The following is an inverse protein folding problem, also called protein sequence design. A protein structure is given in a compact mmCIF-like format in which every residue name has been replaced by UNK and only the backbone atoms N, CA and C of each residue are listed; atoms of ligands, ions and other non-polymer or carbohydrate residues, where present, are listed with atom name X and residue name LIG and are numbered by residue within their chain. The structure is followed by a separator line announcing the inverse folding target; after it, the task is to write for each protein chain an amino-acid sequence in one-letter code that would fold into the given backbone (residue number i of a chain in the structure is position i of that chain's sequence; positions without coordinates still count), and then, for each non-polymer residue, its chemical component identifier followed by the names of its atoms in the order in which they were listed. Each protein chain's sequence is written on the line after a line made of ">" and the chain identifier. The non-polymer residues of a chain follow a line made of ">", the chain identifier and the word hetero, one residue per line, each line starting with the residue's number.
data_IF_683301324425
#
_entry.id   IF_683301324425
#
_cell.length_a   1.000
_cell.length_b   1.000
_cell.length_c   1.000
_cell.angle_alpha   90.00
_cell.angle_beta   90.00
_cell.angle_gamma   90.00
#
_symmetry.space_group_name_H-M   'P 1'
#
loop_
_entity.id
_entity.type
_entity.pdbx_description
1 polymer ?
#
# COMPACT_ATOMS: atom_id res chain seq x y z
N UNK A 1 -17.40 -9.98 30.84
CA UNK A 1 -16.52 -9.16 29.93
C UNK A 1 -16.60 -7.73 29.85
N UNK A 2 -17.56 -7.31 30.44
CA UNK A 2 -17.63 -5.71 30.15
C UNK A 2 -16.38 -4.84 31.17
N UNK A 3 -16.48 -5.83 32.26
CA UNK A 3 -14.81 -4.82 32.76
C UNK A 3 -13.52 -4.68 32.71
N UNK A 4 -13.48 -5.84 31.30
CA UNK A 4 -11.89 -5.62 30.98
C UNK A 4 -12.39 -4.42 29.73
N UNK A 5 -13.09 -3.91 29.30
CA UNK A 5 -13.61 -2.99 28.31
C UNK A 5 -13.34 -1.59 28.97
N UNK A 6 -14.22 -1.15 29.78
CA UNK A 6 -13.76 -0.30 30.87
C UNK A 6 -11.91 0.08 31.10
N UNK A 7 -11.40 -1.10 31.48
CA UNK A 7 -9.98 -0.91 31.82
C UNK A 7 -9.03 -0.37 30.60
N UNK A 8 -9.69 -1.21 29.73
CA UNK A 8 -8.84 -0.25 28.59
C UNK A 8 -9.13 1.10 27.91
N UNK A 9 -10.59 1.92 28.10
CA UNK A 9 -10.85 2.95 28.03
C UNK A 9 -10.63 3.90 29.04
N UNK A 10 -10.32 3.28 30.29
CA UNK A 10 -10.22 3.71 31.17
C UNK A 10 -8.58 4.07 31.57
N UNK A 11 -7.69 3.46 30.89
CA UNK A 11 -6.20 3.40 30.92
C UNK A 11 -5.85 4.15 29.54
N UNK A 12 -4.95 5.76 29.77
CA UNK A 12 -4.47 6.36 28.39
C UNK A 12 -2.87 5.46 28.29
N UNK A 13 -2.50 5.08 28.93
CA UNK A 13 -1.24 4.48 28.41
C UNK A 13 -1.78 3.30 27.17
N UNK A 14 -2.90 2.16 27.15
CA UNK A 14 -3.11 1.21 26.42
C UNK A 14 -3.46 1.97 24.95
N UNK A 15 -4.15 3.29 25.20
CA UNK A 15 -4.53 3.92 24.09
C UNK A 15 -2.83 5.10 23.22
N UNK A 16 -2.03 5.05 23.78
CA UNK A 16 -1.08 5.39 23.68
C UNK A 16 -0.20 4.78 22.34
N UNK A 17 -0.31 3.09 23.53
CA UNK A 17 0.38 2.02 22.72
C UNK A 17 -0.36 1.17 21.56
N UNK A 18 -1.84 1.54 21.26
CA UNK A 18 -2.18 0.95 20.08
C UNK A 18 -1.93 2.31 18.62
N UNK A 19 -1.84 3.86 19.48
CA UNK A 19 -2.02 4.27 18.75
C UNK A 19 0.04 4.68 17.81
N UNK A 20 0.95 4.07 18.76
CA UNK A 20 2.13 3.87 18.45
C UNK A 20 2.44 2.61 17.37
N UNK A 21 1.48 1.87 17.84
CA UNK A 21 1.79 0.74 16.97
C UNK A 21 1.00 0.72 15.38
N UNK A 22 -0.46 1.48 15.63
CA UNK A 22 -0.85 2.17 14.27
C UNK A 22 0.01 2.83 13.56
N UNK A 23 0.68 3.76 14.58
CA UNK A 23 1.70 5.11 13.49
C UNK A 23 2.97 4.03 12.97
N UNK A 24 3.52 3.14 13.76
CA UNK A 24 4.34 1.97 13.33
C UNK A 24 4.42 1.50 11.97
N UNK A 25 3.24 0.57 12.25
CA UNK A 25 2.60 -0.37 11.03
C UNK A 25 2.34 0.82 10.01
N UNK A 26 1.98 2.27 9.77
CA UNK A 26 1.44 2.63 8.78
C UNK A 26 2.65 3.47 8.10
N UNK A 27 4.00 3.53 9.41
CA UNK A 27 5.42 3.82 8.42
C UNK A 27 5.90 2.96 7.52
N UNK A 28 5.76 1.54 8.64
CA UNK A 28 6.14 0.73 7.60
C UNK A 28 5.61 0.04 6.41
N UNK A 29 4.42 0.18 6.12
CA UNK A 29 3.28 0.19 4.91
C UNK A 29 3.18 1.42 4.23
N UNK A 30 3.75 2.46 4.26
CA UNK A 30 3.85 4.03 3.44
C UNK A 30 5.22 3.57 2.60
N UNK A 31 6.08 2.82 3.07
CA UNK A 31 7.78 2.39 1.68
C UNK A 31 7.07 1.39 0.70
N UNK A 32 5.88 0.88 0.97
CA UNK A 32 5.18 0.00 0.11
C UNK A 32 4.72 0.70 -0.96
N UNK A 33 3.78 1.81 -0.50
CA UNK A 33 2.90 2.17 -1.63
C UNK A 33 3.62 3.71 -2.74
N UNK A 34 5.01 3.44 -2.32
CA UNK A 34 5.63 4.06 -3.49
C UNK A 34 6.55 3.43 -4.46
N UNK A 35 6.53 2.07 -4.30
CA UNK A 35 7.09 1.38 -5.25
C UNK A 35 6.13 1.21 -6.65
N UNK A 36 4.65 1.53 -6.34
CA UNK A 36 4.00 1.40 -7.23
C UNK A 36 3.55 2.30 -8.19
N UNK A 37 4.17 3.76 -8.43
CA UNK A 37 3.76 4.70 -9.53
C UNK A 37 5.31 4.96 -10.11
N UNK A 38 6.38 3.67 -9.82
CA UNK A 38 7.25 4.79 -11.02
C UNK A 38 8.15 3.80 -11.89
N UNK A 39 7.94 4.04 -12.95
CA UNK A 39 8.26 3.28 -14.21
C UNK A 39 9.58 2.74 -13.62
N UNK A 40 10.07 1.16 -13.93
CA UNK A 40 11.26 0.77 -13.93
C UNK A 40 12.38 0.69 -14.42
N UNK A 41 11.60 0.98 -15.98
CA UNK A 41 12.84 1.33 -16.95
C UNK A 41 13.41 3.32 -16.90
N UNK A 42 12.47 4.28 -16.68
CA UNK A 42 12.67 5.50 -17.14
C UNK A 42 12.67 6.26 -15.71
N UNK A 43 11.98 5.49 -14.94
CA UNK A 43 12.23 6.21 -13.34
C UNK A 43 10.92 7.46 -13.57
N UNK A 44 10.04 7.34 -14.84
CA UNK A 44 8.72 8.44 -14.77
C UNK A 44 7.60 7.84 -13.21
N UNK A 45 7.43 9.43 -13.05
CA UNK A 45 6.10 9.46 -11.53
C UNK A 45 4.55 8.86 -11.94
N UNK A 46 4.21 8.25 -11.76
CA UNK A 46 2.27 8.41 -12.19
C UNK A 46 1.86 8.57 -13.50
N UNK A 47 2.87 7.78 -14.36
CA UNK A 47 2.46 8.01 -15.87
C UNK A 47 2.66 6.18 -15.86
N UNK A 48 1.64 5.74 -15.34
CA UNK A 48 1.46 4.09 -15.31
C UNK A 48 -0.21 3.78 -15.57
N UNK A 49 -0.17 3.48 -16.71
CA UNK A 49 -1.68 3.20 -17.52
C UNK A 49 -1.72 1.70 -16.91
N UNK A 50 -3.05 0.99 -16.46
CA UNK A 50 -3.46 -0.12 -16.47
C UNK A 50 -4.51 -0.24 -17.29
N UNK A 51 -4.67 -1.48 -18.55
CA UNK A 51 -5.44 -1.63 -19.36
C UNK A 51 -5.37 -3.04 -18.91
N UNK A 52 -6.82 -4.24 -19.18
CA UNK A 52 -7.14 -5.30 -19.39
C UNK A 52 -6.66 -5.48 -21.02
N UNK A 53 -6.08 -6.83 -20.95
CA UNK A 53 -6.04 -7.37 -22.40
C UNK A 53 -5.68 -8.94 -22.41
N UNK A 54 -7.58 -8.68 -22.84
CA UNK A 54 -7.82 -10.50 -22.59
C UNK A 54 -8.16 -10.59 -21.33
N UNK A 55 -7.36 -12.22 -20.50
CA UNK A 55 -7.20 -12.65 -19.31
C UNK A 55 -6.36 -11.47 -18.72
N UNK A 56 -5.58 -10.74 -19.11
CA UNK A 56 -3.81 -10.74 -18.12
C UNK A 56 -4.55 -9.05 -17.88
N UNK A 57 -4.16 -8.45 -17.02
CA UNK A 57 -4.07 -7.07 -16.90
C UNK A 57 -2.34 -6.65 -17.17
N UNK A 58 -2.24 -5.76 -17.78
CA UNK A 58 -1.09 -4.58 -18.57
C UNK A 58 -1.08 -3.63 -17.81
N UNK A 59 0.97 -2.93 -17.31
CA UNK A 59 0.55 -1.83 -16.99
C UNK A 59 1.39 -1.24 -18.15
N UNK A 60 1.40 -0.33 -18.51
CA UNK A 60 2.06 0.41 -19.54
C UNK A 60 2.63 1.95 -19.30
N UNK A 61 3.81 1.85 -18.99
CA UNK A 61 4.80 3.51 -19.15
C UNK A 61 4.06 4.56 -20.30
N UNK A 62 3.33 5.25 -20.16
CA UNK A 62 3.55 6.44 -21.30
C UNK A 62 4.47 7.33 -21.71
N UNK A 63 5.49 7.29 -20.53
CA UNK A 63 6.69 8.30 -21.13
C UNK A 63 7.76 7.37 -22.03
N UNK A 64 8.21 5.93 -21.80
CA UNK A 64 8.96 4.96 -22.25
C UNK A 64 8.04 4.00 -23.02
N UNK A 65 7.04 3.96 -22.96
CA UNK A 65 5.91 2.91 -23.97
C UNK A 65 6.46 1.43 -23.11
N UNK A 66 7.36 1.45 -21.89
CA UNK A 66 7.50 0.23 -20.99
C UNK A 66 5.91 -0.77 -20.97
N UNK A 67 5.93 -1.60 -20.60
CA UNK A 67 5.08 -2.69 -20.68
C UNK A 67 5.30 -3.68 -20.01
N UNK A 68 4.40 -3.86 -18.61
CA UNK A 68 4.76 -5.14 -17.76
C UNK A 68 3.47 -5.85 -17.53
N UNK A 69 3.13 -7.23 -18.02
CA UNK A 69 2.24 -7.88 -17.28
C UNK A 69 1.95 -8.04 -15.86
N UNK A 70 0.72 -7.96 -15.72
CA UNK A 70 0.41 -8.01 -13.94
C UNK A 70 -0.15 -9.37 -13.88
N UNK A 71 0.47 -10.16 -13.79
CA UNK A 71 0.21 -11.91 -12.93
C UNK A 71 -0.51 -11.57 -11.86
N UNK A 72 -1.48 -11.42 -11.79
CA UNK A 72 -2.26 -11.47 -10.00
C UNK A 72 -2.05 -12.99 -10.04
N UNK A 73 -0.81 -13.51 -9.43
CA UNK A 73 -0.98 -14.94 -8.57
C UNK A 73 -1.88 -14.87 -7.61
N UNK A 74 -3.20 -15.70 -8.13
CA UNK A 74 -4.46 -15.86 -7.09
C UNK A 74 -3.69 -17.54 -6.31
#
# INVERSE_FOLDING_TARGET
>A
MLRLLLLLLRNPIILVLIAVAIWWWWRRHRAAARASLTCPRCGARGQIQQHATGSHWVSRCRVCGFERRLSFRV
#
